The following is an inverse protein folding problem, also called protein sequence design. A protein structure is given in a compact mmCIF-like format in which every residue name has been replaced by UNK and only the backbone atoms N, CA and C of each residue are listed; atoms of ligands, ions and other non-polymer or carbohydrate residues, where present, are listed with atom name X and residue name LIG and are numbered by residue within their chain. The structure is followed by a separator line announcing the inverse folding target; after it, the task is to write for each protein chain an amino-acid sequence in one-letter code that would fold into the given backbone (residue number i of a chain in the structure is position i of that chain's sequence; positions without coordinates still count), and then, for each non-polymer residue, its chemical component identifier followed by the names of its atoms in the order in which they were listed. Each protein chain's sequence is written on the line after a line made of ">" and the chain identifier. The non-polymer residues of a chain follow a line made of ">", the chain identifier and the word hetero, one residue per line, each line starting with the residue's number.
data_IF_209591468968
#
_entry.id   IF_209591468968
#
_cell.length_a   1.000
_cell.length_b   1.000
_cell.length_c   1.000
_cell.angle_alpha   90.00
_cell.angle_beta   90.00
_cell.angle_gamma   90.00
#
_symmetry.space_group_name_H-M   'P 1'
#
loop_
_entity.id
_entity.type
_entity.pdbx_description
1 polymer ?
#
# COMPACT_ATOMS: atom_id res chain seq x y z
N UNK A 1 -9.70 -7.85 -0.47
CA UNK A 1 -9.56 -6.49 0.41
C UNK A 1 -10.25 -6.27 1.20
N UNK A 2 -11.95 -6.31 0.73
CA UNK A 2 -13.23 -5.46 1.40
C UNK A 2 -13.04 -6.84 2.93
N UNK A 3 -12.92 -7.87 2.63
CA UNK A 3 -12.78 -8.71 3.90
C UNK A 3 -11.79 -8.37 5.26
N UNK A 4 -11.58 -7.23 5.10
CA UNK A 4 -10.55 -6.98 6.05
C UNK A 4 -11.07 -5.86 6.79
N UNK A 5 -12.42 -5.21 6.57
CA UNK A 5 -13.13 -4.19 7.05
C UNK A 5 -12.66 -3.96 8.48
N UNK A 6 -12.74 -5.21 9.48
CA UNK A 6 -12.57 -5.09 10.39
C UNK A 6 -11.15 -4.53 11.07
N UNK A 7 -10.10 -4.70 10.32
CA UNK A 7 -8.99 -4.29 10.61
C UNK A 7 -8.79 -2.78 9.99
N UNK A 8 -9.78 -2.31 8.92
CA UNK A 8 -9.51 -1.17 8.46
C UNK A 8 -10.41 -0.18 9.68
N UNK A 9 -11.10 -0.71 10.55
CA UNK A 9 -11.56 0.30 11.77
C UNK A 9 -13.23 0.80 11.51
N UNK A 10 -13.62 -0.35 10.10
CA UNK A 10 -14.65 -0.25 9.76
C UNK A 10 -15.97 -1.79 10.87
N UNK A 11 -17.28 -1.40 10.98
CA UNK A 11 -17.67 -2.51 11.95
C UNK A 11 -18.45 -3.57 10.99
N UNK A 12 -18.38 -3.21 9.82
CA UNK A 12 -18.89 -4.04 8.58
C UNK A 12 -18.42 -3.81 6.82
N UNK A 13 -18.81 -4.45 6.23
CA UNK A 13 -18.37 -4.18 4.85
C UNK A 13 -18.86 -3.08 4.59
N UNK A 14 -20.16 -2.79 4.14
CA UNK A 14 -20.93 -1.76 3.74
C UNK A 14 -20.40 -0.67 4.98
N UNK A 15 -20.41 0.03 5.70
CA UNK A 15 -19.28 0.88 6.26
C UNK A 15 -18.06 1.48 5.67
N UNK A 16 -16.70 -0.06 5.06
CA UNK A 16 -16.05 0.09 4.13
C UNK A 16 -16.56 0.54 2.65
N UNK A 17 -17.46 0.35 2.30
CA UNK A 17 -17.62 0.53 0.90
C UNK A 17 -18.02 2.31 1.31
N UNK A 18 -19.24 2.94 1.62
CA UNK A 18 -19.59 3.90 1.85
C UNK A 18 -18.31 4.59 2.35
N UNK A 19 -17.66 4.48 3.12
CA UNK A 19 -16.43 5.49 3.32
C UNK A 19 -14.89 5.45 2.07
N UNK A 20 -14.94 4.54 1.43
CA UNK A 20 -14.15 4.37 0.31
C UNK A 20 -14.52 4.29 -0.39
N UNK A 21 -15.80 5.15 -0.69
CA UNK A 21 -16.77 5.92 -1.64
C UNK A 21 -16.70 7.35 -1.39
N UNK A 22 -16.80 7.58 -0.16
CA UNK A 22 -16.58 9.19 0.45
C UNK A 22 -15.46 10.00 -0.56
N UNK A 23 -14.07 9.66 -0.24
CA UNK A 23 -13.19 10.44 -0.67
C UNK A 23 -11.62 9.46 -0.79
N UNK A 24 -10.55 10.27 -1.61
CA UNK A 24 -9.64 9.00 -1.84
C UNK A 24 -8.51 9.20 -0.39
N UNK A 25 -8.96 9.90 0.47
CA UNK A 25 -8.02 9.78 1.73
C UNK A 25 -9.36 8.74 2.67
N UNK A 26 -10.53 8.22 2.81
CA UNK A 26 -10.77 7.06 3.35
C UNK A 26 -10.13 6.03 3.34
N UNK A 27 -9.89 6.29 1.57
CA UNK A 27 -9.18 4.93 0.99
C UNK A 27 -7.45 4.73 0.74
N UNK A 28 -7.27 5.83 1.20
CA UNK A 28 -5.38 6.00 1.78
C UNK A 28 -5.43 5.82 3.41
N UNK A 29 -6.90 6.24 4.02
CA UNK A 29 -7.03 5.32 5.76
C UNK A 29 -7.20 3.87 5.55
N UNK A 30 -7.43 3.54 4.42
CA UNK A 30 -7.77 1.79 4.79
C UNK A 30 -6.71 1.13 4.34
N UNK A 31 -5.49 1.72 2.82
CA UNK A 31 -4.70 1.34 2.53
C UNK A 31 -3.72 0.72 3.88
N UNK A 32 -3.39 2.28 4.59
CA UNK A 32 -2.37 2.16 5.85
C UNK A 32 -2.73 1.33 6.74
N UNK A 33 -3.99 1.50 7.10
CA UNK A 33 -4.38 0.46 8.05
C UNK A 33 -4.51 -1.53 8.06
N UNK A 34 -4.19 -1.56 6.45
CA UNK A 34 -4.19 -3.04 5.65
C UNK A 34 -2.46 -3.24 5.93
N UNK A 35 -1.82 -2.57 5.93
CA UNK A 35 -0.46 -2.46 5.77
C UNK A 35 0.43 -3.00 7.06
N UNK A 36 -0.65 -1.96 8.01
CA UNK A 36 -0.06 -1.89 9.22
C UNK A 36 -0.33 -2.82 10.07
N UNK A 37 -1.78 -3.76 9.94
CA UNK A 37 -2.47 -4.77 10.91
C UNK A 37 -2.61 -5.78 9.99
N UNK A 38 -2.87 -5.59 8.65
CA UNK A 38 -3.11 -7.11 8.13
C UNK A 38 -1.43 -7.29 7.33
N UNK A 39 -0.73 -6.71 6.69
CA UNK A 39 0.67 -6.88 5.83
C UNK A 39 1.65 -6.43 6.53
N UNK A 40 2.17 -6.50 8.53
CA UNK A 40 2.62 -5.44 8.82
C UNK A 40 3.88 -5.83 8.31
N UNK A 41 4.75 -6.92 7.43
CA UNK A 41 5.63 -7.47 7.49
C UNK A 41 6.98 -6.65 6.09
N UNK A 42 5.87 -6.01 5.50
CA UNK A 42 6.13 -4.93 4.66
C UNK A 42 6.56 -3.93 5.16
N UNK A 43 6.34 -3.61 6.18
CA UNK A 43 6.80 -2.29 7.45
C UNK A 43 8.34 -1.96 6.99
N UNK A 44 9.15 -3.16 6.97
CA UNK A 44 10.66 -2.87 7.36
C UNK A 44 11.28 -2.71 5.98
N UNK A 45 10.78 -3.41 4.99
CA UNK A 45 11.01 -3.29 3.30
C UNK A 45 10.70 -1.85 2.99
N UNK A 46 9.80 -1.53 3.45
CA UNK A 46 9.48 0.15 3.09
C UNK A 46 10.62 1.10 3.53
N UNK A 47 10.79 1.05 4.78
CA UNK A 47 11.68 1.89 5.58
C UNK A 47 13.91 1.65 5.09
N UNK A 48 13.30 0.39 4.47
CA UNK A 48 15.09 0.04 4.34
C UNK A 48 14.78 0.15 2.26
N UNK A 49 13.78 0.98 1.81
CA UNK A 49 13.66 0.76 0.69
C UNK A 49 14.03 -0.16 -0.57
N UNK A 50 13.33 -1.75 0.03
CA UNK A 50 13.69 -2.66 -0.34
C UNK A 50 12.59 -3.04 -1.24
N UNK A 51 13.00 -2.79 -2.74
CA UNK A 51 11.73 -2.42 -3.94
C UNK A 51 10.84 -4.15 -4.20
N UNK A 52 11.70 -4.68 -4.70
CA UNK A 52 11.67 -5.97 -4.74
C UNK A 52 10.61 -6.88 -3.96
N UNK A 53 11.20 -6.52 -2.45
CA UNK A 53 10.55 -7.44 -1.11
C UNK A 53 8.99 -6.47 -1.35
N UNK A 54 8.99 -5.08 -1.16
CA UNK A 54 7.67 -4.61 -1.03
C UNK A 54 6.48 -4.92 -2.28
N UNK A 55 7.44 -5.24 -3.53
CA UNK A 55 6.27 -5.49 -4.38
C UNK A 55 5.72 -7.06 -4.26
N UNK A 56 6.86 -7.58 -3.90
CA UNK A 56 6.40 -9.12 -3.69
C UNK A 56 5.17 -9.36 -2.73
N UNK A 57 5.53 -8.85 -1.52
CA UNK A 57 4.46 -8.86 -0.32
C UNK A 57 3.03 -8.24 -0.61
N UNK A 58 2.72 -7.29 -1.53
CA UNK A 58 2.02 -6.98 -1.77
C UNK A 58 1.20 -7.34 -3.35
N UNK A 59 2.11 -7.22 -3.89
CA UNK A 59 1.52 -7.61 -5.59
C UNK A 59 1.38 -9.31 -5.81
N UNK A 60 2.29 -9.74 -4.66
CA UNK A 60 2.44 -11.23 -5.22
C UNK A 60 3.52 -11.83 -6.05
N UNK A 61 4.17 -13.02 -5.92
CA UNK A 61 5.28 -13.83 -6.64
C UNK A 61 5.75 -13.48 -8.10
N UNK A 62 4.46 -12.91 -8.70
CA UNK A 62 4.40 -12.12 -10.17
C UNK A 62 4.56 -11.36 -10.26
N UNK A 63 4.93 -9.87 -9.04
CA UNK A 63 5.22 -8.76 -9.76
C UNK A 63 5.91 -8.13 -10.58
N UNK A 64 6.55 -9.25 -11.19
CA UNK A 64 7.94 -8.88 -12.12
C UNK A 64 6.87 -8.54 -13.30
N UNK A 65 6.16 -9.45 -13.35
CA UNK A 65 5.30 -9.24 -14.85
C UNK A 65 4.52 -8.21 -14.93
N UNK A 66 4.25 -6.85 -14.13
CA UNK A 66 3.84 -5.72 -13.98
C UNK A 66 5.14 -4.66 -13.57
N UNK A 67 6.23 -5.32 -13.27
CA UNK A 67 7.71 -3.96 -13.06
C UNK A 67 7.00 -3.41 -11.99
N UNK A 68 6.61 -3.74 -10.77
CA UNK A 68 6.58 -2.82 -9.81
C UNK A 68 7.31 -2.16 -8.80
N UNK A 69 7.92 -3.12 -8.68
CA UNK A 69 9.77 -3.11 -8.06
C UNK A 69 10.55 -1.70 -8.78
N UNK A 70 10.53 -1.88 -10.19
CA UNK A 70 11.53 -0.98 -11.07
C UNK A 70 10.41 0.23 -10.94
N UNK A 71 8.81 0.46 -10.92
CA UNK A 71 8.23 1.79 -10.91
C UNK A 71 8.29 2.37 -9.69
N UNK A 72 8.29 1.50 -8.76
CA UNK A 72 8.31 2.34 -7.41
C UNK A 72 9.54 2.84 -7.37
N UNK A 73 10.65 2.15 -7.07
CA UNK A 73 12.21 2.69 -7.21
C UNK A 73 12.00 4.03 -7.99
N UNK A 74 11.81 4.27 -9.68
CA UNK A 74 11.59 5.02 -10.34
C UNK A 74 10.93 6.23 -10.06
N UNK A 75 9.79 5.90 -9.29
CA UNK A 75 9.18 7.17 -8.94
C UNK A 75 9.85 7.62 -7.76
N UNK A 76 10.17 6.81 -7.12
CA UNK A 76 10.99 7.03 -5.25
C UNK A 76 11.94 8.70 -5.91
N UNK A 77 12.86 7.74 -6.76
CA UNK A 77 13.85 8.83 -6.94
C UNK A 77 13.68 9.83 -7.69
N UNK A 78 12.56 9.86 -8.06
CA UNK A 78 12.07 10.89 -9.01
C UNK A 78 11.76 12.03 -8.17
N UNK A 79 10.57 11.67 -6.96
CA UNK A 79 10.50 11.99 -6.14
C UNK A 79 11.46 12.67 -4.88
N UNK A 80 12.47 11.93 -4.50
CA UNK A 80 13.77 13.12 -4.11
C UNK A 80 14.43 13.72 -4.84
N UNK A 81 14.73 13.56 -6.23
CA UNK A 81 15.36 14.44 -7.13
C UNK A 81 14.93 15.75 -7.00
N UNK A 82 12.87 15.76 -7.20
CA UNK A 82 12.57 17.04 -6.95
C UNK A 82 12.66 17.45 -5.75
N UNK A 83 12.12 16.79 -4.42
CA UNK A 83 12.63 17.71 -3.45
C UNK A 83 13.48 18.12 -2.79
N UNK A 84 14.77 18.07 -3.51
CA UNK A 84 16.24 18.22 -3.18
C UNK A 84 16.46 19.41 -4.31
N UNK A 85 15.29 20.04 -5.07
CA UNK A 85 15.79 21.10 -6.12
C UNK A 85 15.34 22.44 -5.19
#
# INVERSE_FOLDING_TARGET
>A
MGSYYSHGGYANPTELEEATHLCELQQFVYFKNFLSKVSPKIIKPMREKNWAMIAEIYNGPGYRDGAYDVKMRDTYNKYIALKNK
#
